data_IF_378408696329
#
_entry.id   IF_378408696329
#
_cell.length_a   1.000
_cell.length_b   1.000
_cell.length_c   1.000
_cell.angle_alpha   90.00
_cell.angle_beta   90.00
_cell.angle_gamma   90.00
#
_symmetry.space_group_name_H-M   'P 1'
#
loop_
_entity.id
_entity.type
_entity.pdbx_description
1 polymer ?
#
# COMPACT_ATOMS: atom_id res chain seq x y z
N UNK A 1 -2.53 -4.14 19.96
CA UNK A 1 -3.81 -4.96 19.23
C UNK A 1 -3.42 -6.07 19.35
N UNK A 2 -4.98 -7.31 19.66
CA UNK A 2 -4.69 -8.84 19.97
C UNK A 2 -5.12 -9.37 18.36
N UNK A 3 -4.24 -9.84 17.89
CA UNK A 3 -4.42 -10.10 16.46
C UNK A 3 -5.34 -11.45 16.55
N UNK A 4 -5.23 -12.30 17.94
CA UNK A 4 -6.04 -13.27 18.04
C UNK A 4 -7.45 -13.34 17.41
N UNK A 5 -8.10 -12.12 17.68
CA UNK A 5 -9.50 -11.45 17.55
C UNK A 5 -10.18 -10.95 15.87
N UNK A 6 -9.05 -10.87 15.48
CA UNK A 6 -9.08 -10.22 14.02
C UNK A 6 -9.52 -11.59 13.02
N UNK A 7 -10.08 -10.93 12.18
CA UNK A 7 -10.25 -11.54 10.82
C UNK A 7 -9.79 -11.67 9.50
N UNK A 8 -8.77 -11.06 9.67
CA UNK A 8 -7.71 -10.19 8.38
C UNK A 8 -7.06 -9.00 9.18
N UNK A 9 -5.94 -8.60 8.45
CA UNK A 9 -5.49 -6.82 8.18
C UNK A 9 -5.55 -7.07 6.98
N UNK A 10 -5.77 -5.58 6.70
CA UNK A 10 -5.52 -4.89 5.18
C UNK A 10 -4.57 -4.07 5.29
N UNK A 11 -3.77 -4.07 4.52
CA UNK A 11 -2.42 -3.76 4.22
C UNK A 11 -2.46 -2.50 3.29
N UNK A 12 -3.29 -2.15 3.14
CA UNK A 12 -3.07 -0.91 1.63
C UNK A 12 -4.96 -0.33 2.32
N UNK A 13 -4.78 1.28 3.32
CA UNK A 13 -6.11 1.93 3.65
C UNK A 13 -5.63 3.07 3.01
N UNK A 14 -6.41 3.86 2.39
CA UNK A 14 -5.99 5.31 1.99
C UNK A 14 -6.82 6.32 3.00
N UNK A 15 -6.11 7.04 3.57
CA UNK A 15 -6.97 8.43 4.39
C UNK A 15 -7.31 9.25 3.64
N UNK A 16 -8.16 9.37 3.09
CA UNK A 16 -8.45 11.12 2.36
C UNK A 16 -8.75 12.11 2.70
N UNK A 17 -8.11 13.14 2.32
CA UNK A 17 -9.09 14.49 2.58
C UNK A 17 -10.54 14.73 2.26
N UNK A 18 -10.73 15.61 3.24
CA UNK A 18 -12.19 15.93 3.56
C UNK A 18 -12.80 16.50 1.75
N UNK A 19 -11.66 17.34 1.33
CA UNK A 19 -12.45 17.96 -0.11
C UNK A 19 -11.68 16.82 -0.90
N UNK A 20 -12.35 16.54 -1.76
CA UNK A 20 -12.15 15.58 -2.96
C UNK A 20 -12.46 16.36 -4.75
N UNK A 21 -12.17 17.19 -4.30
CA UNK A 21 -12.91 18.50 -5.60
C UNK A 21 -11.79 18.79 -7.26
N UNK A 22 -10.84 18.14 -7.04
CA UNK A 22 -9.88 18.29 -8.25
C UNK A 22 -10.10 17.52 -9.32
N UNK A 23 -9.65 18.10 -10.60
CA UNK A 23 -9.75 17.54 -11.69
C UNK A 23 -9.64 15.97 -11.76
N UNK A 24 -8.45 15.78 -10.76
CA UNK A 24 -7.83 14.42 -10.78
C UNK A 24 -9.30 13.35 -9.98
N UNK A 25 -9.32 13.99 -8.59
CA UNK A 25 -10.73 13.63 -8.25
C UNK A 25 -11.88 13.12 -8.89
N UNK A 26 -12.37 14.25 -9.66
CA UNK A 26 -13.16 13.70 -10.77
C UNK A 26 -13.11 12.88 -11.85
N UNK A 27 -12.07 12.39 -12.21
CA UNK A 27 -11.76 11.81 -13.16
C UNK A 27 -11.21 10.06 -12.71
N UNK A 28 -10.68 10.41 -11.19
CA UNK A 28 -10.88 8.92 -10.34
C UNK A 28 -12.50 8.40 -10.19
N UNK A 29 -13.17 9.15 -9.37
CA UNK A 29 -14.59 9.18 -9.50
C UNK A 29 -15.27 8.47 -10.87
N UNK A 30 -15.27 8.90 -11.62
CA UNK A 30 -15.33 8.33 -13.36
C UNK A 30 -14.62 7.36 -13.69
N UNK A 31 -13.66 6.61 -13.20
CA UNK A 31 -13.15 5.72 -13.53
C UNK A 31 -13.29 4.52 -13.06
N UNK A 32 -13.37 4.99 -11.55
CA UNK A 32 -13.67 3.79 -10.36
C UNK A 32 -15.08 3.45 -10.16
N UNK A 33 -15.94 4.52 -10.38
CA UNK A 33 -17.59 4.89 -10.22
C UNK A 33 -17.70 5.41 -8.71
N UNK A 34 -19.17 6.48 -8.65
CA UNK A 34 -19.02 7.01 -7.73
C UNK A 34 -19.57 6.74 -6.61
N UNK A 35 -18.83 5.35 -6.14
CA UNK A 35 -19.56 4.57 -5.00
C UNK A 35 -18.30 4.48 -3.58
N UNK A 36 -17.01 5.41 -4.18
CA UNK A 36 -16.41 6.07 -2.69
C UNK A 36 -17.01 6.39 -1.55
N UNK A 37 -17.07 5.70 -0.15
CA UNK A 37 -18.04 6.25 0.54
C UNK A 37 -17.34 7.23 1.90
N UNK A 38 -17.90 8.57 1.54
CA UNK A 38 -17.58 9.38 2.07
C UNK A 38 -17.99 8.94 4.01
N UNK A 39 -16.30 8.93 4.35
CA UNK A 39 -16.73 8.34 5.73
C UNK A 39 -16.25 9.39 6.41
N UNK A 40 -16.53 9.70 7.76
CA UNK A 40 -15.79 10.46 8.72
C UNK A 40 -14.99 10.10 9.52
N UNK A 41 -13.84 10.60 10.05
CA UNK A 41 -13.07 9.12 10.79
C UNK A 41 -13.47 8.34 11.52
N UNK A 42 -14.48 9.03 12.42
CA UNK A 42 -15.35 8.15 13.74
C UNK A 42 -15.70 6.86 12.95
N UNK A 43 -16.58 6.89 11.79
CA UNK A 43 -17.56 5.75 10.78
C UNK A 43 -16.37 4.76 10.33
N UNK A 44 -15.13 5.89 9.55
CA UNK A 44 -14.32 4.76 9.13
C UNK A 44 -13.53 3.69 10.20
N UNK A 45 -13.09 4.43 11.66
CA UNK A 45 -13.24 3.30 12.82
C UNK A 45 -13.84 2.33 12.80
N UNK A 46 -14.98 2.86 12.84
CA UNK A 46 -16.06 1.81 13.35
C UNK A 46 -16.36 0.88 11.98
N UNK A 47 -16.15 1.31 10.85
CA UNK A 47 -16.52 0.45 9.92
C UNK A 47 -15.44 -0.80 9.71
N UNK A 48 -14.15 -0.60 10.13
CA UNK A 48 -12.93 -1.47 10.21
C UNK A 48 -12.99 -2.38 11.48
N UNK A 49 -14.01 -1.52 12.41
CA UNK A 49 -13.28 -2.11 13.78
C UNK A 49 -14.63 -3.17 14.38
N UNK A 50 -16.13 -3.01 13.91
CA UNK A 50 -17.55 -4.06 13.58
C UNK A 50 -17.00 -5.28 13.20
N UNK A 51 -15.80 -5.14 11.62
CA UNK A 51 -15.85 -6.25 10.93
C UNK A 51 -14.32 -6.85 11.28
N UNK A 52 -13.89 -6.71 12.75
CA UNK A 52 -12.56 -7.04 13.69
C UNK A 52 -11.55 -7.03 11.69
N UNK A 53 -11.20 -6.37 11.17
CA UNK A 53 -10.56 -5.93 10.38
C UNK A 53 -9.38 -4.82 10.79
N UNK A 54 -7.95 -5.58 11.08
CA UNK A 54 -7.10 -4.23 11.51
C UNK A 54 -6.41 -3.58 9.77
N UNK A 55 -6.28 -2.50 9.64
CA UNK A 55 -5.50 -2.21 8.52
C UNK A 55 -4.31 -0.74 9.07
N UNK A 56 -3.88 -0.81 7.74
CA UNK A 56 -2.60 -0.51 7.70
C UNK A 56 -3.22 1.39 6.98
N UNK A 57 -2.79 2.09 7.43
CA UNK A 57 -3.31 3.40 7.20
C UNK A 57 -2.52 4.60 6.84
N UNK A 58 -2.59 5.54 5.85
CA UNK A 58 -1.61 6.58 5.31
C UNK A 58 -2.84 7.23 4.41
N UNK A 59 -1.82 8.75 4.02
CA UNK A 59 -2.09 9.80 3.36
C UNK A 59 -1.08 9.42 2.22
N UNK A 60 -1.50 9.62 0.67
CA UNK A 60 0.30 9.71 -0.25
C UNK A 60 0.64 10.69 -0.34
N UNK A 61 1.60 11.64 -0.17
CA UNK A 61 2.51 12.65 -0.62
C UNK A 61 2.12 12.77 -1.77
N UNK A 62 1.40 13.49 -2.84
CA UNK A 62 1.21 13.62 -3.97
C UNK A 62 1.86 14.83 -4.42
N UNK A 63 2.84 14.58 -5.58
CA UNK A 63 3.05 15.98 -6.66
C UNK A 63 2.08 16.13 -7.56
N UNK A 64 1.95 15.12 -8.25
CA UNK A 64 1.01 15.52 -9.53
C UNK A 64 -0.49 15.86 -9.97
N UNK A 65 -0.99 15.66 -8.63
CA UNK A 65 -2.27 15.65 -8.50
C UNK A 65 -2.75 17.09 -8.09
N UNK A 66 -1.76 17.68 -7.38
CA UNK A 66 -2.17 18.93 -6.45
C UNK A 66 -3.24 18.44 -5.16
N UNK A 67 -3.65 17.66 -5.37
CA UNK A 67 -4.48 16.91 -3.94
C UNK A 67 -3.16 17.43 -2.98
N UNK A 68 -4.20 17.82 -1.65
CA UNK A 68 -3.34 17.99 -0.43
C UNK A 68 -3.62 16.49 0.24
N UNK A 69 -2.02 16.03 0.85
CA UNK A 69 -1.71 15.01 1.83
C UNK A 69 -2.68 15.48 3.07
N UNK A 70 -3.86 14.49 4.24
CA UNK A 70 -3.88 14.52 5.18
C UNK A 70 -2.21 14.51 6.15
N UNK A 71 -2.03 15.32 6.71
CA UNK A 71 -0.57 15.17 7.83
C UNK A 71 -0.70 13.89 8.19
N UNK A 72 0.95 13.30 7.70
CA UNK A 72 1.49 12.18 8.56
C UNK A 72 1.16 12.39 10.37
N UNK A 73 1.33 13.31 10.77
CA UNK A 73 0.96 13.59 12.21
C UNK A 73 -0.73 13.10 12.94
N UNK A 74 -1.59 13.47 11.65
CA UNK A 74 -2.98 13.24 12.22
C UNK A 74 -3.22 12.34 11.83
N UNK A 75 -2.48 11.30 10.86
CA UNK A 75 -2.47 9.63 10.45
C UNK A 75 -2.21 8.98 11.47
N UNK A 76 -0.93 9.87 12.30
CA UNK A 76 -0.36 9.15 13.62
C UNK A 76 -1.23 9.13 14.65
N UNK A 77 -1.80 10.01 15.18
CA UNK A 77 -2.95 10.78 16.04
C UNK A 77 -3.92 9.88 15.70
N UNK A 78 -4.73 9.50 14.74
CA UNK A 78 -5.75 8.87 14.29
C UNK A 78 -5.63 6.84 14.96
N UNK A 79 -4.36 6.64 14.51
CA UNK A 79 -3.81 5.26 14.59
C UNK A 79 -3.15 5.30 16.21
N UNK A 80 -2.90 6.00 16.91
CA UNK A 80 -3.01 6.13 18.81
C UNK A 80 -3.94 5.89 19.14
N UNK A 81 -4.81 6.94 18.68
CA UNK A 81 -6.30 6.53 19.35
C UNK A 81 -6.78 4.99 19.07
N UNK A 82 -6.44 4.79 18.39
CA UNK A 82 -7.62 3.40 18.11
C UNK A 82 -6.34 2.09 17.84
N UNK A 83 -5.26 1.75 18.57
CA UNK A 83 -4.60 1.13 18.52
C UNK A 83 -4.92 -0.05 18.37
N UNK A 84 -5.86 -0.70 19.04
CA UNK A 84 -6.52 -1.81 18.87
C UNK A 84 -6.82 -2.56 17.01
N UNK A 85 -6.88 -1.49 16.14
CA UNK A 85 -7.55 -1.19 14.84
C UNK A 85 -6.99 -0.95 13.96
N UNK A 86 -5.99 0.69 14.04
CA UNK A 86 -5.18 0.94 13.07
C UNK A 86 -3.86 0.84 13.17
N UNK A 87 -2.78 0.69 12.06
CA UNK A 87 -1.41 1.19 12.16
C UNK A 87 -1.44 1.96 10.73
N UNK A 88 -0.44 2.87 11.46
CA UNK A 88 -0.11 4.34 11.26
C UNK A 88 1.21 3.89 10.35
N UNK A 89 0.91 4.46 8.69
CA UNK A 89 2.00 4.15 7.86
C UNK A 89 2.22 5.99 7.48
N UNK A 90 3.50 6.11 7.03
CA UNK A 90 4.02 7.72 7.01
C UNK A 90 3.95 7.64 5.03
N UNK A 91 3.70 8.68 4.44
CA UNK A 91 4.10 8.76 2.88
C UNK A 91 4.96 10.41 2.91
N UNK A 92 6.18 10.33 2.41
CA UNK A 92 6.62 11.24 2.34
C UNK A 92 7.69 11.43 0.44
N UNK A 93 7.71 12.30 0.39
CA UNK A 93 8.42 12.50 -1.01
C UNK A 93 10.02 12.10 -1.31
N UNK A 94 10.62 10.96 -1.50
CA UNK A 94 11.84 11.40 -1.19
C UNK A 94 12.63 11.75 -1.81
N UNK A 95 12.28 12.63 -2.87
CA UNK A 95 13.07 13.63 -3.68
C UNK A 95 13.15 15.13 -3.52
N UNK A 96 12.29 14.91 -1.93
CA UNK A 96 12.69 16.42 -1.57
C UNK A 96 14.36 16.69 -0.76
N UNK A 97 14.83 15.37 -0.73
CA UNK A 97 16.24 15.39 0.08
C UNK A 97 16.13 15.48 1.72
N UNK A 98 17.09 16.34 1.56
CA UNK A 98 17.02 16.23 3.33
C UNK A 98 15.94 16.52 4.04
N UNK A 99 14.53 17.46 3.49
CA UNK A 99 13.65 17.44 4.41
C UNK A 99 12.93 16.39 4.47
N UNK A 100 13.04 15.13 3.19
CA UNK A 100 11.98 14.02 3.46
C UNK A 100 13.02 13.11 4.43
N UNK A 101 14.50 13.08 4.62
CA UNK A 101 15.08 12.51 5.39
C UNK A 101 14.76 13.09 7.05
N UNK A 102 14.88 14.12 7.05
CA UNK A 102 14.47 14.68 8.87
C UNK A 102 12.96 14.19 8.68
N UNK A 103 12.40 14.28 8.06
CA UNK A 103 10.66 13.94 8.26
C UNK A 103 10.91 12.67 8.63
N UNK A 104 11.37 11.50 8.04
CA UNK A 104 11.26 9.90 8.03
C UNK A 104 11.98 10.03 9.37
N UNK A 105 12.88 10.59 9.64
CA UNK A 105 13.70 10.70 11.53
C UNK A 105 12.73 10.49 12.30
N UNK A 106 11.83 12.17 12.60
CA UNK A 106 10.73 12.41 13.10
C UNK A 106 9.63 11.57 13.28
N UNK A 107 8.80 11.10 12.04
CA UNK A 107 7.86 10.27 12.12
C UNK A 107 8.41 8.67 12.63
N UNK A 108 9.52 8.06 12.53
CA UNK A 108 10.15 7.29 13.09
C UNK A 108 9.89 7.23 14.54
N UNK A 109 10.62 8.28 15.56
CA UNK A 109 10.39 8.79 16.67
C UNK A 109 9.50 9.02 17.07
N UNK A 110 8.24 9.33 15.89
CA UNK A 110 6.87 9.41 16.81
C UNK A 110 6.13 8.26 16.74
N UNK A 111 6.66 7.40 16.24
CA UNK A 111 6.04 5.58 16.41
C UNK A 111 5.03 5.68 15.02
N UNK A 112 5.93 6.22 13.85
CA UNK A 112 4.91 4.83 12.65
C UNK A 112 5.62 3.83 12.34
N UNK A 113 4.75 2.73 11.80
CA UNK A 113 4.95 1.32 11.69
C UNK A 113 5.40 0.75 10.13
N UNK A 114 5.97 1.83 9.50
CA UNK A 114 6.13 1.78 7.70
C UNK A 114 5.59 2.87 7.22
N UNK A 115 6.51 2.93 5.77
CA UNK A 115 6.48 4.10 4.41
C UNK A 115 5.63 3.62 3.68
N UNK A 116 4.72 4.72 2.64
CA UNK A 116 4.20 4.28 1.57
C UNK A 116 4.98 5.61 0.40
N UNK A 117 5.09 4.81 -0.48
CA UNK A 117 5.74 6.04 -1.85
C UNK A 117 4.79 5.55 -2.89
N UNK A 118 4.52 6.43 -3.74
CA UNK A 118 3.82 6.71 -4.95
C UNK A 118 4.35 7.46 -5.83
N UNK A 119 5.30 6.63 -6.67
CA UNK A 119 6.29 6.82 -7.52
C UNK A 119 5.63 7.61 -8.58
N UNK A 120 4.80 7.09 -9.25
CA UNK A 120 4.45 7.49 -10.60
C UNK A 120 3.83 9.03 -10.11
N UNK A 121 2.94 9.16 -8.80
CA UNK A 121 2.30 10.64 -8.33
C UNK A 121 3.72 11.45 -7.67
N UNK A 122 4.85 11.01 -7.48
CA UNK A 122 5.94 11.35 -7.03
C UNK A 122 7.25 11.77 -8.03
N UNK A 123 6.92 11.26 -9.29
CA UNK A 123 7.03 11.35 -10.27
C UNK A 123 9.11 10.60 -10.27
N UNK A 124 8.96 10.27 -9.56
CA UNK A 124 10.53 9.43 -9.61
C UNK A 124 10.87 7.82 -10.13
N UNK A 125 11.78 7.21 -10.64
CA UNK A 125 11.96 5.68 -10.42
C UNK A 125 12.35 5.58 -8.84
N UNK A 126 11.76 4.30 -8.58
CA UNK A 126 12.21 4.10 -7.05
C UNK A 126 13.59 3.06 -6.91
N UNK A 127 14.53 3.60 -7.98
CA UNK A 127 15.74 2.90 -7.51
C UNK A 127 17.04 3.90 -8.16
N UNK A 128 15.80 5.54 -8.67
CA UNK A 128 16.58 7.03 -8.53
C UNK A 128 17.74 7.59 -6.95
N UNK A 129 18.76 7.60 -7.07
CA UNK A 129 19.63 7.31 -6.12
C UNK A 129 19.18 8.81 -5.36
N UNK A 130 18.47 9.96 -5.71
CA UNK A 130 18.36 11.11 -4.95
C UNK A 130 16.86 10.41 -3.51
N UNK A 131 16.74 9.40 -3.90
CA UNK A 131 15.74 8.62 -2.63
C UNK A 131 16.08 7.65 -2.27
N UNK A 132 17.37 7.25 -2.04
CA UNK A 132 18.47 6.17 -1.14
C UNK A 132 18.73 6.83 0.48
N UNK A 133 19.06 8.05 0.44
CA UNK A 133 19.18 8.59 1.72
C UNK A 133 18.26 8.42 2.77
N UNK A 134 16.87 9.04 2.23
CA UNK A 134 15.16 8.46 2.63
C UNK A 134 15.41 7.20 3.20
N UNK A 135 15.92 5.78 2.40
CA UNK A 135 15.83 4.79 2.65
C UNK A 135 16.62 4.20 3.28
N UNK A 136 18.12 4.86 3.53
CA UNK A 136 19.38 4.59 4.50
C UNK A 136 18.45 4.54 6.15
N UNK A 137 17.57 5.65 6.24
CA UNK A 137 17.15 5.91 7.54
C UNK A 137 15.94 4.92 7.66
N UNK A 138 15.17 4.30 6.93
CA UNK A 138 13.91 3.37 6.98
C UNK A 138 14.92 2.14 6.78
N UNK A 139 15.74 1.92 6.36
CA UNK A 139 16.76 0.49 6.50
C UNK A 139 16.97 0.12 8.09
N UNK A 140 17.59 0.94 8.21
CA UNK A 140 18.18 1.35 9.65
C UNK A 140 17.53 1.47 11.00
N UNK A 141 16.35 1.55 10.16
CA UNK A 141 15.13 1.17 11.60
C UNK A 141 14.60 -0.15 10.62
N UNK A 142 14.40 -0.62 10.64
CA UNK A 142 14.04 -1.55 9.50
C UNK A 142 12.40 -2.02 9.88
N UNK A 143 12.30 -0.89 9.21
CA UNK A 143 10.37 -0.55 9.07
C UNK A 143 10.13 -1.13 7.38
N UNK A 144 8.72 -1.55 7.20
CA UNK A 144 8.62 -1.58 5.65
C UNK A 144 8.08 -0.60 4.68
N UNK A 145 8.13 -0.87 3.64
CA UNK A 145 7.59 0.50 2.50
C UNK A 145 6.65 0.10 2.16
N UNK A 146 5.67 0.36 1.90
CA UNK A 146 5.26 0.00 0.18
C UNK A 146 5.02 0.89 -0.63
N UNK A 147 5.35 0.10 -2.16
CA UNK A 147 5.65 0.76 -2.90
C UNK A 147 4.35 0.56 -4.05
N UNK A 148 4.27 1.87 -4.82
CA UNK A 148 2.91 1.41 -5.58
C UNK A 148 3.73 0.99 -7.00
N UNK A 149 2.95 0.04 -7.13
CA UNK A 149 3.39 -0.81 -8.99
C UNK A 149 2.17 -1.15 -9.65
N UNK A 150 2.78 -1.24 -11.33
CA UNK A 150 2.02 -1.32 -12.08
C UNK A 150 1.00 -0.47 -12.39
N UNK A 151 -0.36 -0.55 -12.95
CA UNK A 151 -1.07 0.76 -13.64
C UNK A 151 -1.47 1.32 -12.52
N UNK A 152 -1.42 3.12 -12.43
CA UNK A 152 -2.16 4.22 -11.64
C UNK A 152 -3.39 4.61 -12.18
N UNK A 153 -4.64 3.81 -11.72
CA UNK A 153 -5.69 4.46 -11.60
C UNK A 153 -5.90 6.22 -11.69
N UNK A 154 -4.84 6.36 -10.61
CA UNK A 154 -4.92 8.27 -10.85
C UNK A 154 -4.29 8.64 -12.49
N UNK A 155 -5.80 9.54 -12.64
CA UNK A 155 -5.11 10.60 -14.01
C UNK A 155 -5.75 9.53 -14.90
N UNK A 156 -6.17 8.70 -15.50
CA UNK A 156 -6.77 7.92 -16.05
C UNK A 156 -8.04 8.57 -16.93
N UNK A 157 -7.77 8.79 -18.00
CA UNK A 157 -9.05 9.97 -19.01
C UNK A 157 -8.80 11.05 -18.75
N UNK A 158 -7.67 11.59 -18.20
CA UNK A 158 -7.40 12.90 -18.46
C UNK A 158 -6.51 12.90 -19.30
N UNK A 159 -6.27 14.07 -19.83
CA UNK A 159 -5.02 14.60 -21.31
C UNK A 159 -4.59 14.30 -20.72
N UNK A 160 -3.13 13.72 -21.55
CA UNK A 160 -2.16 13.25 -20.98
C UNK A 160 -1.95 12.40 -19.78
N UNK A 161 -3.25 11.57 -19.36
CA UNK A 161 -2.80 10.96 -17.74
C UNK A 161 -2.90 11.61 -16.72
N UNK A 162 -3.18 13.00 -17.07
CA UNK A 162 -2.72 13.89 -15.76
C UNK A 162 -1.45 14.21 -16.17
N UNK A 163 -0.42 13.95 -16.35
CA UNK A 163 0.95 13.93 -16.58
C UNK A 163 1.75 12.80 -15.94
N UNK A 164 0.94 11.67 -14.98
CA UNK A 164 1.28 10.41 -14.60
C UNK A 164 1.68 9.64 -15.45
N UNK A 165 2.84 9.25 -15.08
CA UNK A 165 3.92 8.23 -15.94
C UNK A 165 3.81 6.97 -15.31
N UNK A 166 3.50 5.75 -15.84
CA UNK A 166 3.05 4.35 -15.49
C UNK A 166 4.56 4.10 -15.01
N UNK A 167 5.98 4.05 -16.28
CA UNK A 167 7.12 3.67 -16.05
C UNK A 167 7.24 4.09 -14.89
N UNK A 168 6.86 4.65 -13.91
CA UNK A 168 7.93 4.61 -12.14
C UNK A 168 7.38 3.95 -11.63
N UNK A 169 6.17 2.96 -12.20
CA UNK A 169 5.40 1.49 -11.48
C UNK A 169 6.38 0.85 -11.59
N UNK A 170 7.47 0.12 -12.45
CA UNK A 170 8.18 -0.77 -12.79
C UNK A 170 8.50 -1.58 -11.84
N UNK A 171 8.11 -2.67 -11.17
CA UNK A 171 8.37 -3.62 -9.95
C UNK A 171 10.13 -3.90 -10.25
N UNK A 172 10.38 -3.77 -11.38
CA UNK A 172 12.28 -4.36 -11.12
C UNK A 172 12.78 -2.95 -10.58
N UNK A 173 12.38 -2.14 -10.66
CA UNK A 173 13.26 -0.75 -10.13
C UNK A 173 13.48 -1.51 -8.55
N UNK A 174 12.22 -2.38 -7.85
CA UNK A 174 12.51 -2.68 -6.08
C UNK A 174 13.23 -3.79 -6.29
N UNK A 175 13.79 -4.57 -7.44
CA UNK A 175 15.05 -5.37 -7.26
C UNK A 175 16.52 -4.71 -6.97
N UNK A 176 17.04 -3.34 -7.60
CA UNK A 176 17.80 -2.54 -7.09
C UNK A 176 17.46 -2.25 -5.63
N UNK A 177 16.65 -1.96 -5.30
CA UNK A 177 16.23 -1.30 -4.35
C UNK A 177 16.12 -2.43 -3.26
N UNK A 178 15.82 -3.36 -3.57
CA UNK A 178 15.79 -4.32 -2.71
C UNK A 178 17.33 -5.04 -2.25
N UNK A 179 18.24 -5.01 -3.09
CA UNK A 179 19.57 -5.29 -2.99
C UNK A 179 20.22 -4.05 -2.05
N UNK A 180 20.21 -3.22 -2.26
CA UNK A 180 20.82 -2.03 -1.52
C UNK A 180 20.29 -1.50 -0.15
N UNK A 181 18.80 -2.36 -0.16
CA UNK A 181 18.53 -2.24 1.65
C UNK A 181 18.23 -3.16 2.03
N UNK A 182 18.41 -4.52 2.14
CA UNK A 182 18.45 -5.78 2.83
C UNK A 182 17.60 -5.81 4.05
N UNK A 183 17.65 -4.62 4.94
CA UNK A 183 16.70 -4.63 6.12
C UNK A 183 15.49 -3.94 6.04
N UNK A 184 15.37 -3.20 4.68
CA UNK A 184 13.94 -2.59 4.78
C UNK A 184 13.07 -3.92 3.66
N UNK A 185 12.00 -4.19 4.53
CA UNK A 185 11.01 -5.33 4.25
C UNK A 185 10.32 -3.93 2.83
N UNK A 186 10.11 -4.62 2.10
CA UNK A 186 9.60 -3.92 0.87
C UNK A 186 8.07 -4.50 0.50
N UNK A 187 6.92 -4.17 0.04
CA UNK A 187 5.48 -4.51 -0.06
C UNK A 187 5.29 -3.78 -1.29
N UNK A 188 5.38 -4.73 -2.73
CA UNK A 188 5.06 -4.53 -3.89
C UNK A 188 3.34 -4.06 -3.74
N UNK A 189 2.84 -2.51 -4.26
CA UNK A 189 1.35 -2.53 -3.91
C UNK A 189 0.98 -3.13 -5.60
N UNK A 190 -0.60 -3.89 -5.70
CA UNK A 190 -1.01 -4.30 -6.36
C UNK A 190 -0.60 -5.58 -7.75
N UNK A 191 -1.47 -6.15 -7.76
CA UNK A 191 -1.07 -7.16 -8.47
C UNK A 191 0.04 -6.51 -9.67
N UNK A 192 0.59 -5.43 -9.64
CA UNK A 192 1.34 -5.22 -10.78
C UNK A 192 1.06 -5.15 -12.45
N UNK A 193 -0.26 -5.51 -12.54
CA UNK A 193 -0.61 -4.94 -13.86
C UNK A 193 -0.03 -3.95 -14.81
N UNK A 194 0.50 -4.10 -16.29
CA UNK A 194 0.84 -5.29 -16.64
C UNK A 194 1.98 -6.31 -16.22
N UNK A 195 3.52 -5.94 -15.48
CA UNK A 195 4.35 -6.45 -15.21
C UNK A 195 4.28 -7.45 -13.77
N UNK A 196 3.14 -7.97 -13.41
CA UNK A 196 2.61 -9.07 -12.95
C UNK A 196 3.75 -10.28 -12.46
N UNK A 197 4.57 -10.78 -13.80
CA UNK A 197 5.42 -11.77 -13.51
C UNK A 197 6.79 -11.34 -13.11
N UNK A 198 7.21 -10.05 -13.33
CA UNK A 198 8.05 -9.30 -12.58
C UNK A 198 8.07 -9.10 -11.31
N UNK A 199 6.99 -8.39 -10.84
CA UNK A 199 7.02 -8.60 -8.90
C UNK A 199 6.89 -9.80 -8.29
N UNK A 200 6.56 -10.63 -8.99
CA UNK A 200 6.56 -12.34 -9.08
C UNK A 200 7.80 -12.54 -8.95
N UNK A 201 8.46 -12.62 -9.81
CA UNK A 201 10.25 -12.82 -10.08
C UNK A 201 11.02 -12.40 -8.59
N UNK A 202 10.75 -10.81 -8.82
CA UNK A 202 11.20 -10.00 -7.44
C UNK A 202 11.12 -10.55 -6.29
N UNK A 203 9.92 -10.73 -5.37
CA UNK A 203 9.07 -11.80 -4.69
C UNK A 203 9.79 -12.89 -4.18
N UNK A 204 10.13 -13.55 -5.71
CA UNK A 204 10.79 -14.78 -5.24
C UNK A 204 12.24 -14.78 -5.17
N UNK A 205 12.68 -13.58 -5.65
CA UNK A 205 14.22 -13.51 -5.64
C UNK A 205 14.98 -13.37 -3.87
N UNK A 206 14.11 -12.14 -3.44
CA UNK A 206 14.17 -11.43 -2.85
C UNK A 206 13.80 -11.66 -1.19
N UNK A 207 14.20 -12.11 -0.23
CA UNK A 207 13.53 -12.68 1.04
C UNK A 207 12.46 -11.58 1.90
N UNK A 208 12.88 -10.66 1.66
CA UNK A 208 12.24 -9.46 2.34
C UNK A 208 11.07 -7.99 1.72
N UNK A 209 10.74 -9.43 0.08
CA UNK A 209 10.28 -8.47 -0.57
C UNK A 209 8.60 -9.21 -0.54
N UNK A 210 7.48 -8.68 -0.55
CA UNK A 210 6.31 -9.11 -0.54
C UNK A 210 5.04 -8.66 -1.42
N UNK A 211 4.29 -9.24 -1.76
CA UNK A 211 2.91 -8.39 -2.29
C UNK A 211 2.44 -8.44 -1.58
N UNK A 212 1.30 -7.14 -1.84
CA UNK A 212 -0.04 -6.99 -1.69
C UNK A 212 -1.57 -7.43 -3.00
N UNK A 213 -2.44 -7.62 -2.51
CA UNK A 213 -3.26 -7.65 -3.63
C UNK A 213 -4.09 -7.11 -3.78
N UNK A 214 -3.89 -5.34 -3.28
CA UNK A 214 -4.66 -4.67 -3.33
C UNK A 214 -4.77 -3.99 -4.58
N UNK A 215 -5.90 -2.96 -4.85
CA UNK A 215 -6.38 -1.92 -6.10
C UNK A 215 -7.42 -3.15 -7.03
N UNK A 216 -7.21 -4.18 -6.83
CA UNK A 216 -8.01 -4.84 -7.77
C UNK A 216 -8.76 -5.92 -7.23
N UNK A 217 -10.04 -6.11 -8.02
CA UNK A 217 -10.84 -7.58 -7.64
C UNK A 217 -10.31 -8.76 -7.31
N UNK A 218 -10.07 -9.78 -6.62
CA UNK A 218 -9.97 -11.08 -7.08
C UNK A 218 -9.92 -12.04 -8.09
N UNK A 219 -11.36 -11.56 -8.69
CA UNK A 219 -11.78 -12.24 -10.08
C UNK A 219 -10.80 -11.85 -11.32
N UNK A 220 -10.27 -10.90 -11.02
CA UNK A 220 -8.87 -10.09 -12.41
C UNK A 220 -7.80 -11.07 -12.24
N UNK A 221 -7.61 -11.82 -11.18
CA UNK A 221 -6.02 -12.01 -10.71
C UNK A 221 -5.51 -13.12 -11.57
N UNK A 222 -4.15 -12.83 -12.16
CA UNK A 222 -3.98 -13.67 -13.31
C UNK A 222 -3.96 -15.33 -12.88
N UNK A 223 -3.64 -16.74 -13.54
CA UNK A 223 -3.71 -17.74 -13.26
C UNK A 223 -2.16 -18.07 -12.50
N UNK A 224 -1.82 -16.99 -13.05
CA UNK A 224 0.21 -17.22 -12.58
C UNK A 224 0.50 -16.65 -11.35
N UNK A 225 -0.60 -15.68 -11.16
CA UNK A 225 -0.20 -15.10 -9.57
C UNK A 225 -1.25 -16.02 -8.59
N UNK A 226 -2.09 -16.56 -8.76
CA UNK A 226 -2.61 -17.30 -7.63
C UNK A 226 -1.66 -18.65 -7.43
N UNK A 227 -1.49 -19.39 -8.99
CA UNK A 227 -0.42 -20.18 -8.59
C UNK A 227 0.50 -20.38 -8.12
N UNK A 228 1.39 -18.66 -7.41
CA UNK A 228 2.48 -18.55 -6.73
C UNK A 228 2.27 -18.54 -5.35
N UNK A 229 0.72 -17.90 -5.46
CA UNK A 229 0.22 -16.85 -3.97
C UNK A 229 -0.09 -19.00 -3.01
N UNK A 230 -0.47 -19.31 -3.96
CA UNK A 230 -0.37 -21.14 -3.03
C UNK A 230 0.38 -21.75 -3.04
N UNK A 231 2.07 -21.19 -3.48
CA UNK A 231 2.88 -22.17 -3.58
C UNK A 231 3.99 -21.42 -2.99
N UNK A 232 4.93 -21.12 -3.86
CA UNK A 232 6.24 -20.61 -3.55
C UNK A 232 5.76 -19.05 -2.77
N UNK A 233 4.91 -18.49 -3.03
CA UNK A 233 4.75 -16.96 -2.36
C UNK A 233 3.84 -16.99 -1.57
N UNK A 234 3.27 -18.45 -0.94
CA UNK A 234 2.12 -18.55 0.27
C UNK A 234 2.54 -17.33 1.46
N UNK A 235 3.50 -17.67 1.95
CA UNK A 235 3.99 -16.73 2.74
C UNK A 235 4.66 -15.06 2.99
N UNK A 236 4.70 -14.49 1.52
CA UNK A 236 5.03 -13.49 1.07
C UNK A 236 3.59 -12.54 0.31
N UNK A 237 2.25 -13.20 0.52
CA UNK A 237 1.48 -12.59 -0.22
C UNK A 237 0.26 -11.61 0.86
N UNK A 238 0.29 -10.79 0.72
CA UNK A 238 -0.50 -9.55 1.64
C UNK A 238 -1.81 -9.57 1.51
N UNK A 239 -3.12 -9.37 2.16
CA UNK A 239 -4.52 -9.02 1.50
C UNK A 239 -4.02 -7.23 1.82
N UNK A 240 -4.72 -6.73 1.15
CA UNK A 240 -4.78 -5.18 0.75
C UNK A 240 -6.03 -5.10 -0.04
N UNK A 241 -7.06 -3.85 0.37
CA UNK A 241 -8.20 -3.59 -0.24
C UNK A 241 -8.27 -1.99 -0.98
N UNK A 242 -7.26 -1.50 -0.75
CA UNK A 242 -6.98 -0.14 -1.68
C UNK A 242 -8.05 0.55 -1.20
N UNK A 243 -9.05 0.52 0.16
CA UNK A 243 -9.89 1.42 0.66
C UNK A 243 -9.64 2.97 0.42
N UNK A 244 -10.75 3.94 -0.24
CA UNK A 244 -12.01 3.65 -0.40
C UNK A 244 -12.44 3.38 -1.63
N UNK A 245 -11.15 2.78 -2.93
CA UNK A 245 -11.67 2.71 -3.60
C UNK A 245 -12.13 0.88 -3.97
N UNK A 246 -11.83 0.13 -3.28
CA UNK A 246 -12.38 -0.59 -2.88
C UNK A 246 -12.69 -1.24 -1.77
N UNK A 247 -13.95 -1.33 -1.25
CA UNK A 247 -14.42 -1.94 0.11
C UNK A 247 -13.90 -3.05 0.56
N UNK A 248 -13.24 -3.25 1.59
CA UNK A 248 -12.99 -4.54 2.34
C UNK A 248 -14.06 -5.65 2.27
N UNK A 249 -15.25 -5.54 2.68
CA UNK A 249 -16.33 -6.69 2.03
C UNK A 249 -16.48 -7.68 0.96
N UNK A 250 -16.56 -6.25 -0.37
CA UNK A 250 -16.16 -6.49 -1.34
C UNK A 250 -15.17 -7.50 -2.13
N UNK A 251 -13.76 -7.13 -1.74
CA UNK A 251 -12.69 -7.38 -2.11
C UNK A 251 -12.53 -9.37 -1.20
N UNK A 252 -13.44 -9.02 -0.26
CA UNK A 252 -13.63 -10.71 0.81
C UNK A 252 -14.48 -11.35 0.55
N UNK A 253 -15.67 -10.55 -0.36
CA UNK A 253 -16.28 -11.59 -1.22
C UNK A 253 -15.91 -12.49 -2.38
N UNK A 254 -15.30 -11.84 -3.12
CA UNK A 254 -14.90 -11.78 -4.39
C UNK A 254 -13.75 -13.28 -4.48
N UNK A 255 -12.69 -12.42 -3.29
CA UNK A 255 -11.48 -13.30 -2.99
C UNK A 255 -11.98 -14.93 -2.56
N UNK A 256 -13.83 -14.73 -1.59
CA UNK A 256 -13.43 -16.24 -1.25
C UNK A 256 -14.30 -17.51 -2.75
N UNK A 257 -14.46 -17.01 -3.81
CA UNK A 257 -14.63 -17.51 -5.12
C UNK A 257 -13.27 -17.73 -6.28
N UNK A 258 -11.95 -17.53 -5.45
CA UNK A 258 -10.86 -17.54 -6.37
C UNK A 258 -10.58 -19.13 -5.93
N UNK A 259 -9.83 -19.59 -6.80
CA UNK A 259 -8.68 -21.02 -6.26
C UNK A 259 -7.46 -21.47 -5.45
N UNK A 260 -7.53 -20.08 -4.26
CA UNK A 260 -7.15 -20.24 -3.00
C UNK A 260 -6.93 -21.47 -2.21
N UNK A 261 -6.41 -21.72 -1.90
CA UNK A 261 -6.07 -23.40 -0.84
C UNK A 261 -6.66 -22.87 0.25
N UNK A 262 -7.49 -23.64 1.03
CA UNK A 262 -7.63 -23.23 2.31
C UNK A 262 -6.43 -23.27 3.23
N UNK A 263 -5.58 -23.52 3.22
CA UNK A 263 -4.19 -23.59 4.14
C UNK A 263 -4.14 -21.99 4.20
N UNK A 264 -3.90 -21.75 2.80
CA UNK A 264 -3.36 -20.54 2.51
C UNK A 264 -4.26 -19.33 2.55
N UNK A 265 -5.55 -19.45 2.76
CA UNK A 265 -6.32 -18.08 2.63
C UNK A 265 -5.84 -17.41 4.49
N UNK A 266 -5.97 -18.23 5.14
CA UNK A 266 -5.32 -17.16 6.54
C UNK A 266 -4.17 -16.49 6.64
N UNK A 267 -2.97 -17.36 5.75
CA UNK A 267 -1.30 -16.33 5.27
C UNK A 267 -2.10 -15.27 4.95
N UNK A 268 -2.94 -15.36 4.06
CA UNK A 268 -2.92 -13.62 3.09
C UNK A 268 -3.62 -13.08 3.66
N UNK A 269 -4.78 -13.49 4.42
CA UNK A 269 -5.55 -12.52 5.10
C UNK A 269 -5.32 -11.85 6.44
N UNK A 270 -4.11 -12.02 7.11
CA UNK A 270 -3.59 -11.97 7.93
C UNK A 270 -2.56 -12.39 8.83
N UNK A 271 -1.90 -13.94 8.58
CA UNK A 271 -0.80 -14.20 9.29
C UNK A 271 0.76 -13.69 8.56
N UNK A 272 0.68 -13.55 7.19
CA UNK A 272 1.43 -12.48 6.55
C UNK A 272 1.69 -11.33 6.67
N UNK A 273 0.44 -10.60 7.21
CA UNK A 273 1.14 -9.26 7.77
C UNK A 273 1.22 -9.09 9.33
N UNK A 274 0.85 -10.21 10.05
CA UNK A 274 1.52 -10.05 11.11
C UNK A 274 2.99 -10.56 11.32
N UNK A 275 3.15 -11.02 10.83
CA UNK A 275 4.82 -11.71 10.75
C UNK A 275 5.81 -10.32 9.93
N UNK A 276 5.40 -9.51 8.90
CA UNK A 276 5.56 -8.26 8.48
C UNK A 276 5.76 -7.20 9.42
N UNK A 277 4.44 -7.29 10.19
CA UNK A 277 4.30 -5.94 11.06
C UNK A 277 4.93 -6.26 12.72
N UNK A 278 5.27 -7.76 12.83
CA UNK A 278 5.74 -7.59 14.19
C UNK A 278 4.78 -7.06 15.10
N UNK A 279 3.40 -8.03 14.97
CA UNK A 279 2.28 -7.61 15.35
C UNK A 279 2.31 -9.30 16.60
#
# INVERSE_FOLDING_TARGET
>A
MNTAELVAIDTHVHIEPDSRDSAADQAARKYFGDQAPTLTRAEFVEYYRSRKIACVVFSVDERMTGRKQVPNEDVLRLAQANPDILIAFASVDPTRGREAVDSAQRLIAAGVRGFKIHQPLMNFHANDRVAYPFYEVIDAAKLPVIFHTGHSGIGTGMPGGGGVRLKYGHPMDLDDVAVDFPNMPIVIAHPSFPWQDEAISVCLHKPQVYIDLSGWSPKYFSPTLIQYANTLLKHKVLFGSDFPLIKPDRWLADFEKIAIRDEVRPLILKENAIRLLGL
#
